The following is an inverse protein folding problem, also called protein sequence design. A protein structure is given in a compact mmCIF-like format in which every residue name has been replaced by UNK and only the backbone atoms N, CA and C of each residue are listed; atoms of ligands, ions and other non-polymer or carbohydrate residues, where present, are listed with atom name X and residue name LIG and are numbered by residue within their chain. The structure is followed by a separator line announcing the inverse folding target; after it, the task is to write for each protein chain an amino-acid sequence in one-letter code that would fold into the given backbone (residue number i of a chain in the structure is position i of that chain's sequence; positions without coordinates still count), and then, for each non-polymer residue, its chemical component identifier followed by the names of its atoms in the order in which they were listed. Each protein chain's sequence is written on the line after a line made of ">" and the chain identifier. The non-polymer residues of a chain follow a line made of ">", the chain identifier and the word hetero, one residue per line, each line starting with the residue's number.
data_IF_524009412776
#
_entry.id   IF_524009412776
#
_cell.length_a   1.000
_cell.length_b   1.000
_cell.length_c   1.000
_cell.angle_alpha   90.00
_cell.angle_beta   90.00
_cell.angle_gamma   90.00
#
_symmetry.space_group_name_H-M   'P 1'
#
loop_
_entity.id
_entity.type
_entity.pdbx_description
1 polymer ?
#
# COMPACT_ATOMS: atom_id res chain seq x y z
N UNK A 1 15.09 14.80 15.82
CA UNK A 1 15.21 13.87 14.71
C UNK A 1 16.56 15.26 14.58
N UNK A 2 15.91 16.45 14.51
CA UNK A 2 16.98 17.86 13.68
C UNK A 2 18.13 17.73 14.30
N UNK A 3 18.34 17.46 15.58
CA UNK A 3 19.58 17.61 16.32
C UNK A 3 20.75 16.15 15.73
N UNK A 4 19.89 15.13 15.80
CA UNK A 4 20.70 13.57 15.07
C UNK A 4 21.30 13.97 13.56
N UNK A 5 20.50 14.69 12.78
CA UNK A 5 20.69 15.11 11.16
C UNK A 5 22.02 16.22 11.35
N UNK A 6 22.11 16.81 12.23
CA UNK A 6 22.96 17.95 12.09
C UNK A 6 24.50 17.62 12.53
N UNK A 7 23.88 16.74 13.48
CA UNK A 7 25.48 16.02 14.31
C UNK A 7 25.97 14.40 13.61
N UNK A 8 24.96 14.01 13.08
CA UNK A 8 25.25 12.24 12.49
C UNK A 8 25.19 12.87 10.90
N UNK A 9 25.11 13.48 10.41
CA UNK A 9 24.48 13.70 8.49
C UNK A 9 24.99 15.06 8.33
N UNK A 10 25.64 15.62 9.14
CA UNK A 10 26.57 17.17 8.68
C UNK A 10 25.15 18.27 8.07
N UNK A 11 24.16 17.76 8.42
CA UNK A 11 22.95 18.90 8.15
C UNK A 11 23.14 20.18 8.50
N UNK A 12 23.60 21.08 7.92
CA UNK A 12 23.37 23.03 8.08
C UNK A 12 22.17 23.35 9.25
N UNK A 13 22.31 23.75 9.87
CA UNK A 13 20.88 24.40 11.03
C UNK A 13 20.10 25.09 10.22
N UNK A 14 20.68 25.71 8.77
CA UNK A 14 19.38 26.59 8.06
C UNK A 14 18.20 25.59 7.39
N UNK A 15 18.69 24.37 6.90
CA UNK A 15 18.26 23.58 6.51
C UNK A 15 17.37 22.60 7.02
N UNK A 16 17.33 22.64 8.68
CA UNK A 16 16.39 21.78 9.48
C UNK A 16 14.73 21.94 9.26
N UNK A 17 14.69 23.11 9.63
CA UNK A 17 13.11 23.38 9.15
C UNK A 17 12.85 23.12 8.15
N UNK A 18 13.86 23.06 6.65
CA UNK A 18 12.87 22.89 5.57
C UNK A 18 13.13 21.21 5.09
N UNK A 19 13.97 20.67 6.23
CA UNK A 19 13.79 18.84 6.10
C UNK A 19 12.87 19.01 6.66
N UNK A 20 12.46 19.09 7.50
CA UNK A 20 11.29 18.61 8.51
C UNK A 20 10.14 19.10 8.10
N UNK A 21 9.70 19.60 7.15
CA UNK A 21 8.13 20.01 6.40
C UNK A 21 8.77 19.41 5.56
N UNK A 22 9.54 19.15 4.70
CA UNK A 22 9.39 18.43 3.37
C UNK A 22 9.02 16.87 4.15
N UNK A 23 9.75 15.96 5.05
CA UNK A 23 9.46 14.72 5.85
C UNK A 23 8.07 14.49 5.92
N UNK A 24 7.47 15.91 6.81
CA UNK A 24 6.49 16.22 7.11
C UNK A 24 5.31 15.84 6.01
N UNK A 25 5.76 16.74 4.82
CA UNK A 25 4.73 15.77 3.33
C UNK A 25 4.96 14.75 2.64
N UNK A 26 5.97 14.30 3.21
CA UNK A 26 6.42 12.69 2.30
C UNK A 26 5.64 12.13 3.31
N UNK A 27 5.69 11.64 4.49
CA UNK A 27 4.96 10.87 5.54
C UNK A 27 3.25 11.00 5.15
N UNK A 28 2.78 12.07 4.57
CA UNK A 28 1.39 12.21 4.68
C UNK A 28 1.01 11.87 2.90
N UNK A 29 1.94 12.22 2.32
CA UNK A 29 1.94 11.89 0.54
C UNK A 29 1.99 9.88 0.80
N UNK A 30 2.86 9.32 1.61
CA UNK A 30 3.27 8.29 1.90
C UNK A 30 1.11 7.38 2.35
N UNK A 31 0.80 8.46 3.43
CA UNK A 31 -0.10 7.64 3.51
C UNK A 31 -1.31 7.44 2.43
N UNK A 32 -1.33 8.79 1.71
CA UNK A 32 -2.24 8.81 0.79
C UNK A 32 -1.99 7.71 -0.20
N UNK A 33 -0.41 8.08 -0.43
CA UNK A 33 -0.63 6.59 -1.71
C UNK A 33 -0.81 4.91 -1.25
N UNK A 34 -0.73 4.82 -0.71
CA UNK A 34 -1.54 3.62 0.41
C UNK A 34 -3.26 3.58 0.15
N UNK A 35 -3.96 4.65 0.63
CA UNK A 35 -5.42 4.95 0.13
C UNK A 35 -5.70 4.59 -0.76
N UNK A 36 -4.71 5.28 -1.85
CA UNK A 36 -4.93 5.33 -3.47
C UNK A 36 -4.65 3.90 -4.33
N UNK A 37 -3.62 3.47 -3.35
CA UNK A 37 -3.94 1.88 -4.22
C UNK A 37 -4.93 1.23 -3.44
N UNK A 38 -5.13 1.00 -2.69
CA UNK A 38 -6.30 0.22 -1.98
C UNK A 38 -7.79 0.38 -3.03
N UNK A 39 -8.00 1.72 -3.19
CA UNK A 39 -8.97 2.52 -4.28
C UNK A 39 -8.83 2.10 -5.22
N UNK A 40 -7.57 2.33 -6.05
CA UNK A 40 -7.67 1.37 -7.78
C UNK A 40 -7.81 0.29 -7.46
N UNK A 41 -7.19 -0.64 -6.65
CA UNK A 41 -7.50 -2.15 -6.52
C UNK A 41 -9.07 -2.43 -6.24
N UNK A 42 -9.71 -2.03 -5.74
CA UNK A 42 -11.12 -2.33 -5.40
C UNK A 42 -12.16 -1.82 -6.88
N UNK A 43 -11.60 -0.57 -7.55
CA UNK A 43 -12.08 -0.18 -9.08
C UNK A 43 -11.66 -1.75 -9.89
N UNK A 44 -10.69 -2.25 -9.73
CA UNK A 44 -10.30 -3.85 -10.81
C UNK A 44 -10.68 -4.73 -10.18
N UNK A 45 -11.25 -4.93 -8.63
CA UNK A 45 -11.22 -6.06 -8.16
C UNK A 45 -12.64 -6.66 -7.49
N UNK A 46 -13.68 -5.17 -7.47
CA UNK A 46 -14.68 -5.36 -6.91
C UNK A 46 -15.81 -6.04 -8.15
N UNK A 47 -15.44 -5.76 -9.72
CA UNK A 47 -15.98 -5.80 -10.70
C UNK A 47 -15.71 -7.79 -10.24
N UNK A 48 -14.76 -8.11 -10.39
CA UNK A 48 -14.48 -9.63 -9.99
C UNK A 48 -14.95 -10.28 -8.97
N UNK A 49 -15.30 -9.80 -8.10
CA UNK A 49 -16.56 -10.81 -7.21
C UNK A 49 -15.50 -10.38 -5.96
N UNK A 50 -14.70 -9.77 -5.98
CA UNK A 50 -13.98 -8.89 -4.41
C UNK A 50 -14.49 -8.10 -3.55
N UNK A 51 -14.40 -8.15 -2.58
CA UNK A 51 -15.41 -6.81 -1.94
C UNK A 51 -14.09 -6.03 -1.17
N UNK A 52 -14.06 -4.75 -1.31
CA UNK A 52 -13.07 -4.02 -0.52
C UNK A 52 -13.70 -3.77 1.19
N UNK A 53 -12.97 -3.61 2.05
CA UNK A 53 -13.27 -3.71 3.41
C UNK A 53 -12.36 -2.09 3.79
N UNK A 54 -12.95 -1.30 3.43
CA UNK A 54 -12.52 0.05 3.55
C UNK A 54 -13.14 0.33 5.07
N UNK A 55 -11.89 1.24 5.45
CA UNK A 55 -11.00 1.46 6.73
C UNK A 55 -10.70 0.82 7.47
N UNK A 56 -11.56 1.04 8.79
CA UNK A 56 -10.76 -0.09 9.55
C UNK A 56 -12.10 -1.43 10.38
N UNK A 57 -12.90 -2.02 9.40
CA UNK A 57 -14.30 -2.74 9.57
C UNK A 57 -13.46 -4.26 9.65
N UNK A 58 -12.51 -4.56 8.63
CA UNK A 58 -11.81 -6.01 9.40
C UNK A 58 -10.32 -5.70 9.52
N UNK A 59 -10.08 -6.45 10.68
CA UNK A 59 -8.35 -6.08 11.35
C UNK A 59 -7.52 -6.73 10.14
N UNK A 60 -6.98 -5.87 9.43
CA UNK A 60 -6.13 -6.58 8.85
C UNK A 60 -6.14 -7.17 7.84
N UNK A 61 -7.07 -6.84 7.23
CA UNK A 61 -7.29 -7.47 5.73
C UNK A 61 -8.42 -6.03 5.31
N UNK A 62 -7.69 -6.06 4.12
CA UNK A 62 -8.15 -5.15 3.03
C UNK A 62 -8.92 -5.47 1.88
N UNK A 63 -8.98 -6.70 2.02
CA UNK A 63 -9.98 -7.08 0.75
C UNK A 63 -10.53 -8.51 0.95
N UNK A 64 -11.82 -9.20 0.65
CA UNK A 64 -12.07 -10.21 0.89
C UNK A 64 -12.67 -10.64 -0.42
N UNK A 65 -12.99 -12.23 -0.76
CA UNK A 65 -13.84 -12.96 -1.87
C UNK A 65 -14.03 -13.92 -1.41
N UNK A 66 -14.99 -14.86 -1.79
CA UNK A 66 -15.80 -16.15 -1.75
C UNK A 66 -15.05 -17.04 -3.21
N UNK A 67 -13.91 -18.19 -2.77
CA UNK A 67 -13.97 -19.38 -3.28
C UNK A 67 -15.14 -20.11 -3.69
N UNK A 68 -16.00 -20.26 -4.55
CA UNK A 68 -17.05 -21.30 -4.72
C UNK A 68 -16.60 -22.33 -4.93
N UNK A 69 -15.22 -22.83 -5.43
CA UNK A 69 -14.88 -23.95 -5.72
C UNK A 69 -14.14 -24.69 -4.43
N UNK A 70 -13.52 -23.80 -3.61
CA UNK A 70 -13.09 -24.37 -2.30
C UNK A 70 -13.85 -24.23 -1.30
N UNK A 71 -14.98 -23.67 -1.41
CA UNK A 71 -15.97 -23.24 -0.88
C UNK A 71 -15.27 -22.63 0.87
N UNK A 72 -14.68 -21.38 0.46
CA UNK A 72 -13.40 -20.93 1.22
C UNK A 72 -13.25 -19.56 1.40
N UNK A 73 -13.26 -18.32 2.19
CA UNK A 73 -13.00 -17.14 2.15
C UNK A 73 -11.58 -16.79 1.95
N UNK A 74 -11.05 -15.97 0.59
CA UNK A 74 -9.92 -15.89 0.18
C UNK A 74 -9.61 -13.80 1.41
N UNK A 75 -8.57 -14.03 2.12
CA UNK A 75 -8.26 -12.73 3.00
C UNK A 75 -7.27 -12.13 2.34
N UNK A 76 -6.95 -10.71 1.72
CA UNK A 76 -6.19 -10.40 1.19
C UNK A 76 -5.65 -9.20 2.11
N UNK A 77 -4.21 -9.02 2.22
CA UNK A 77 -3.33 -7.62 2.87
C UNK A 77 -2.80 -6.84 2.16
N UNK A 78 -3.10 -5.49 1.55
CA UNK A 78 -2.14 -4.83 0.89
C UNK A 78 -1.62 -3.60 1.33
N UNK A 79 -0.05 -3.90 0.68
CA UNK A 79 1.05 -3.24 1.03
C UNK A 79 1.70 -2.16 -0.07
N UNK A 80 1.71 -0.78 0.60
CA UNK A 80 2.62 0.03 -0.01
C UNK A 80 3.97 -0.53 -0.85
N UNK A 81 4.40 -1.02 0.29
CA UNK A 81 5.93 -1.46 0.48
C UNK A 81 6.24 -2.73 0.50
N UNK A 82 7.30 -3.25 0.45
CA UNK A 82 7.64 -4.59 1.16
C UNK A 82 8.16 -4.57 2.36
N UNK A 83 8.25 -3.66 3.08
CA UNK A 83 9.10 -3.44 4.29
C UNK A 83 7.87 -2.27 5.23
N UNK A 84 6.93 -2.50 4.99
CA UNK A 84 5.98 -1.64 5.31
C UNK A 84 5.25 -2.00 6.59
N UNK A 85 5.70 -3.27 6.90
CA UNK A 85 5.06 -3.95 8.04
C UNK A 85 6.26 -3.69 9.36
N UNK A 86 5.45 -3.75 10.68
CA UNK A 86 6.29 -3.49 11.83
C UNK A 86 5.70 -5.03 12.87
N UNK A 87 6.52 -5.23 13.57
CA UNK A 87 6.29 -6.66 14.54
C UNK A 87 4.79 -6.66 14.79
N UNK A 88 4.25 -5.73 15.19
CA UNK A 88 3.19 -5.93 15.35
C UNK A 88 1.85 -5.83 14.83
N UNK A 89 2.00 -5.56 13.26
CA UNK A 89 1.26 -6.31 12.29
C UNK A 89 1.46 -7.65 11.72
N UNK A 90 2.96 -8.10 11.78
CA UNK A 90 3.12 -9.64 11.23
C UNK A 90 2.56 -10.44 12.33
N UNK A 91 2.27 -10.08 13.74
CA UNK A 91 2.09 -11.45 14.56
C UNK A 91 0.44 -11.46 14.40
N UNK A 92 -0.14 -10.48 13.74
CA UNK A 92 -1.94 -10.98 13.55
C UNK A 92 -1.78 -11.66 12.62
N UNK A 93 -0.52 -11.76 11.43
CA UNK A 93 -0.95 -12.82 10.53
C UNK A 93 -0.38 -14.56 11.09
N UNK A 94 0.56 -14.32 11.81
CA UNK A 94 0.65 -15.74 12.52
C UNK A 94 -0.21 -16.57 12.38
N UNK A 95 -0.81 -17.65 12.28
CA UNK A 95 -2.02 -18.94 11.91
C UNK A 95 -3.72 -17.91 11.47
N UNK A 96 -3.07 -17.19 10.53
CA UNK A 96 -4.07 -16.73 9.62
C UNK A 96 -3.58 -16.81 8.24
N UNK A 97 -5.12 -17.53 7.48
CA UNK A 97 -5.22 -17.36 6.03
C UNK A 97 -4.99 -15.85 5.25
N UNK A 98 -4.36 -15.05 5.75
CA UNK A 98 -4.55 -13.70 5.38
C UNK A 98 -3.40 -13.80 4.48
N UNK A 99 -3.44 -13.58 3.04
CA UNK A 99 -2.73 -13.48 2.28
C UNK A 99 -1.87 -12.07 1.95
N UNK A 100 -0.56 -11.62 2.07
CA UNK A 100 0.12 -10.27 2.20
C UNK A 100 0.80 -10.14 0.49
N UNK A 101 -0.01 -9.06 -0.03
CA UNK A 101 0.75 -8.46 -1.18
C UNK A 101 1.52 -7.02 -0.78
N UNK A 102 2.31 -6.88 -1.63
CA UNK A 102 3.06 -5.19 -1.48
C UNK A 102 3.11 -4.91 -3.20
N UNK A 103 3.38 -4.06 -3.05
CA UNK A 103 2.98 -3.09 -4.94
C UNK A 103 4.81 -2.88 -4.89
N UNK A 104 5.65 -2.11 -4.09
CA UNK A 104 7.28 -1.67 -4.39
C UNK A 104 7.84 -2.51 -3.15
N UNK A 105 9.49 -2.62 -3.83
CA UNK A 105 10.42 -3.25 -3.36
C UNK A 105 11.20 -2.40 -3.00
N UNK A 106 12.00 -2.14 -1.33
CA UNK A 106 12.62 -1.03 -0.65
C UNK A 106 13.62 -1.21 -0.86
N UNK A 107 14.44 -2.34 -1.46
CA UNK A 107 16.04 -1.99 -2.19
C UNK A 107 16.00 -2.45 -3.20
N UNK A 108 15.38 -2.13 -4.48
CA UNK A 108 15.30 -2.22 -5.73
C UNK A 108 14.41 -1.70 -6.21
N UNK A 109 14.78 -0.68 -7.38
CA UNK A 109 13.66 -0.04 -8.36
C UNK A 109 12.62 -1.13 -9.24
N UNK A 110 11.65 -1.99 -8.47
CA UNK A 110 11.01 -2.74 -8.85
C UNK A 110 9.37 -3.00 -8.50
N UNK A 111 8.24 -3.04 -9.34
CA UNK A 111 7.46 -3.10 -8.67
C UNK A 111 7.38 -4.86 -8.73
N UNK A 112 5.63 -4.94 -8.03
CA UNK A 112 5.42 -6.57 -8.23
C UNK A 112 4.71 -6.83 -7.90
N UNK A 113 3.94 -5.94 -9.57
CA UNK A 113 2.14 -6.67 -9.75
C UNK A 113 1.96 -8.46 -10.48
N UNK A 114 3.45 -8.44 -11.00
CA UNK A 114 3.21 -9.85 -11.44
C UNK A 114 2.58 -10.84 -10.43
N UNK A 115 3.41 -10.77 -9.17
CA UNK A 115 2.76 -11.25 -7.91
C UNK A 115 1.29 -11.54 -7.36
N UNK A 116 0.80 -10.29 -7.81
CA UNK A 116 -0.15 -10.09 -7.17
C UNK A 116 -1.50 -11.82 -7.07
N UNK A 117 -2.13 -12.12 -5.72
CA UNK A 117 -2.16 -13.29 -5.69
C UNK A 117 -3.45 -13.72 -6.38
N UNK A 118 -4.27 -13.06 -7.38
CA UNK A 118 -5.25 -13.28 -8.09
C UNK A 118 -5.64 -13.37 -9.89
N UNK A 119 -5.56 -14.74 -9.95
CA UNK A 119 -5.72 -15.25 -11.55
C UNK A 119 -6.58 -13.99 -12.49
N UNK A 120 -7.53 -13.92 -11.75
CA UNK A 120 -8.79 -13.17 -12.82
C UNK A 120 -8.50 -11.45 -12.82
N UNK A 121 -7.29 -10.72 -11.96
CA UNK A 121 -7.19 -9.56 -11.81
C UNK A 121 -5.98 -8.95 -12.10
N UNK A 122 -4.69 -10.48 -12.14
CA UNK A 122 -3.05 -9.98 -12.62
C UNK A 122 -2.87 -9.75 -14.16
N UNK A 123 -4.37 -9.87 -14.90
CA UNK A 123 -4.00 -9.58 -16.25
C UNK A 123 -3.92 -8.31 -16.61
N UNK A 124 -4.74 -7.35 -16.01
CA UNK A 124 -5.03 -5.81 -16.34
C UNK A 124 -4.50 -4.82 -14.90
N UNK A 125 -3.89 -5.47 -13.84
CA UNK A 125 -3.19 -4.42 -12.97
C UNK A 125 -1.35 -4.40 -13.27
N UNK A 126 -1.29 -3.22 -13.41
CA UNK A 126 0.01 -2.95 -13.25
C UNK A 126 0.82 -1.24 -13.34
N UNK A 127 1.81 -1.05 -12.99
CA UNK A 127 2.19 0.21 -12.40
C UNK A 127 1.37 1.59 -13.11
N UNK A 128 1.69 1.32 -14.38
CA UNK A 128 1.31 2.63 -15.41
C UNK A 128 -0.14 3.00 -15.16
N UNK A 129 -0.82 2.00 -14.98
CA UNK A 129 -2.66 2.20 -14.77
C UNK A 129 -2.58 3.05 -13.61
N UNK A 130 -2.15 2.43 -12.34
CA UNK A 130 -2.18 2.56 -11.23
C UNK A 130 -1.87 4.01 -11.10
N UNK A 131 -0.61 4.82 -11.50
CA UNK A 131 -0.09 6.23 -11.84
C UNK A 131 -1.26 7.06 -12.44
N UNK A 132 -1.49 6.28 -13.70
CA UNK A 132 -2.78 7.03 -14.51
C UNK A 132 -3.62 7.44 -13.39
N UNK A 133 -4.46 6.15 -12.66
CA UNK A 133 -5.28 6.34 -11.32
C UNK A 133 -4.50 7.22 -10.39
N UNK A 134 -3.91 7.78 -9.87
CA UNK A 134 -3.63 8.50 -9.05
C UNK A 134 -3.46 9.75 -9.40
N UNK A 135 -2.92 10.28 -10.84
CA UNK A 135 -3.20 11.21 -11.76
C UNK A 135 -4.21 11.92 -11.81
N UNK A 136 -5.27 10.86 -12.12
CA UNK A 136 -6.79 11.41 -12.19
C UNK A 136 -7.73 11.86 -11.14
N UNK A 137 -7.05 10.64 -9.86
CA UNK A 137 -8.42 11.21 -8.87
C UNK A 137 -7.56 12.43 -8.51
N UNK A 138 -6.53 12.05 -7.98
CA UNK A 138 -6.11 14.03 -7.16
C UNK A 138 -6.24 14.89 -8.17
N UNK A 139 -6.18 14.90 -9.51
CA UNK A 139 -6.84 16.41 -10.29
C UNK A 139 -8.31 16.41 -10.25
N UNK A 140 -8.86 15.33 -10.05
CA UNK A 140 -10.38 15.39 -9.48
C UNK A 140 -10.98 16.14 -8.13
N UNK A 141 -9.97 15.82 -7.64
CA UNK A 141 -10.13 16.67 -5.86
C UNK A 141 -9.51 18.16 -5.52
N UNK A 142 -8.80 18.49 -6.33
CA UNK A 142 -8.39 19.95 -6.34
C UNK A 142 -9.44 20.95 -6.80
#
# INVERSE_FOLDING_TARGET
>A
VSLVLNVSFDIPQENLNRIKEEHRLSMASENIVGDLLERYLAEKLEPCGWIWCSGTSVKAVDFIHYDNEKDEWGLLQVKNRDNTENSSSSKIRDNTPIKKWFRTFSQRDATNWENFPDEVSSKDLNEDDFRAFVESYLRKIK
#
